data_IF_187779929392
#
_entry.id   IF_187779929392
#
_cell.length_a   1.000
_cell.length_b   1.000
_cell.length_c   1.000
_cell.angle_alpha   90.00
_cell.angle_beta   90.00
_cell.angle_gamma   90.00
#
_symmetry.space_group_name_H-M   'P 1'
#
loop_
_entity.id
_entity.type
_entity.pdbx_description
1 polymer ?
#
# COMPACT_ATOMS: atom_id res chain seq x y z
N UNK A 1 -10.28 -0.74 9.82
CA UNK A 1 -10.03 -2.18 9.71
C UNK A 1 -11.14 -3.13 10.60
N UNK A 2 -11.73 -3.82 10.10
CA UNK A 2 -12.53 -4.77 11.27
C UNK A 2 -11.35 -5.45 12.85
N UNK A 3 -12.53 -5.89 13.78
CA UNK A 3 -11.47 -6.94 14.75
C UNK A 3 -10.67 -7.89 14.30
N UNK A 4 -11.39 -8.90 13.05
CA UNK A 4 -11.21 -10.16 12.54
C UNK A 4 -9.50 -9.76 12.14
N UNK A 5 -9.69 -8.68 11.04
CA UNK A 5 -8.59 -8.48 10.43
C UNK A 5 -7.32 -8.27 11.79
N UNK A 6 -7.19 -7.56 12.99
CA UNK A 6 -6.91 -7.22 14.24
C UNK A 6 -5.92 -8.56 14.54
N UNK A 7 -6.83 -9.85 14.72
CA UNK A 7 -6.71 -10.84 15.48
C UNK A 7 -5.77 -11.87 14.10
N UNK A 8 -6.03 -11.61 13.14
CA UNK A 8 -5.07 -12.37 11.89
C UNK A 8 -3.83 -12.10 12.16
N UNK A 9 -3.72 -10.55 12.31
CA UNK A 9 -2.51 -9.92 12.41
C UNK A 9 -1.46 -10.18 13.50
N UNK A 10 -2.12 -10.16 14.41
CA UNK A 10 -1.54 -10.80 16.02
C UNK A 10 -1.55 -11.87 15.91
N UNK A 11 -1.67 -12.62 15.24
CA UNK A 11 -1.56 -14.15 15.49
C UNK A 11 -0.55 -14.55 13.90
N UNK A 12 -0.27 -13.47 13.02
CA UNK A 12 0.80 -13.38 12.01
C UNK A 12 2.12 -12.73 12.98
N UNK A 13 2.29 -12.16 13.60
CA UNK A 13 2.68 -11.47 14.57
C UNK A 13 3.43 -12.79 15.80
N UNK A 14 2.31 -13.25 16.35
CA UNK A 14 2.99 -14.61 16.87
C UNK A 14 3.67 -15.52 16.47
N UNK A 15 3.47 -15.74 15.17
CA UNK A 15 3.69 -16.98 14.47
C UNK A 15 5.26 -16.14 14.26
N UNK A 16 5.83 -14.90 13.79
CA UNK A 16 6.85 -14.56 13.59
C UNK A 16 6.93 -14.36 11.83
N UNK A 17 6.15 -13.96 11.25
CA UNK A 17 5.49 -13.52 10.00
C UNK A 17 5.82 -12.49 9.56
N UNK A 18 5.66 -11.70 10.69
CA UNK A 18 5.76 -10.24 10.80
C UNK A 18 6.56 -9.71 11.60
N UNK A 19 7.32 -8.63 11.43
CA UNK A 19 8.63 -8.14 12.47
C UNK A 19 7.30 -7.80 14.20
N UNK A 20 6.45 -6.79 13.76
CA UNK A 20 5.58 -6.21 14.43
C UNK A 20 3.97 -6.22 13.61
N UNK A 21 3.28 -6.26 14.68
CA UNK A 21 1.41 -5.57 13.85
C UNK A 21 1.81 -4.24 13.53
N UNK A 22 2.08 -3.61 14.64
CA UNK A 22 2.26 -2.10 14.40
C UNK A 22 3.18 -1.75 13.19
N UNK A 23 4.15 -2.52 13.41
CA UNK A 23 5.36 -1.96 12.27
C UNK A 23 4.63 -2.07 10.35
N UNK A 24 4.08 -3.24 10.71
CA UNK A 24 3.05 -3.43 9.52
C UNK A 24 1.48 -2.84 8.99
N UNK A 25 1.03 -2.68 10.40
CA UNK A 25 0.35 -1.49 9.78
C UNK A 25 0.67 -0.18 9.15
N UNK A 26 1.67 0.49 10.12
CA UNK A 26 2.45 1.23 9.63
C UNK A 26 2.38 1.78 8.29
N UNK A 27 3.66 0.60 8.18
CA UNK A 27 3.84 0.52 6.26
C UNK A 27 2.94 0.59 5.28
N UNK A 28 1.58 -0.19 5.99
CA UNK A 28 0.46 -0.91 5.14
C UNK A 28 -0.35 0.60 4.85
N UNK A 29 0.07 1.80 6.21
CA UNK A 29 -0.82 2.60 5.87
C UNK A 29 0.08 3.80 5.34
N UNK A 30 1.17 4.25 5.37
CA UNK A 30 2.10 4.94 4.33
C UNK A 30 1.89 4.30 3.37
N UNK A 31 2.56 3.47 2.86
CA UNK A 31 2.59 3.38 1.40
C UNK A 31 0.63 3.37 0.57
N UNK A 32 -0.64 3.45 1.18
CA UNK A 32 -1.62 3.48 0.80
C UNK A 32 -1.71 4.77 0.59
N UNK A 33 -1.23 5.84 1.55
CA UNK A 33 -1.33 7.67 1.48
C UNK A 33 -0.65 8.10 0.62
N UNK A 34 1.19 7.47 0.45
CA UNK A 34 1.69 7.87 -0.80
C UNK A 34 1.12 7.58 -1.84
N UNK A 35 0.26 6.76 -2.41
CA UNK A 35 -0.77 6.55 -2.98
C UNK A 35 -1.41 7.02 -3.71
N UNK A 36 -2.54 7.48 -2.80
CA UNK A 36 -3.52 8.42 -2.66
C UNK A 36 -2.92 9.87 -2.85
N UNK A 37 -1.70 9.89 -2.59
CA UNK A 37 -1.14 11.47 -2.44
C UNK A 37 -1.12 11.82 -3.72
N UNK A 38 -0.10 10.57 -4.08
CA UNK A 38 0.51 11.15 -5.48
C UNK A 38 -0.74 10.52 -6.54
N UNK A 39 -1.43 10.04 -6.20
CA UNK A 39 -3.03 9.99 -7.65
C UNK A 39 -3.76 11.53 -7.13
N UNK A 40 -3.70 12.18 -6.16
CA UNK A 40 -4.01 13.18 -6.17
C UNK A 40 -3.45 14.17 -6.33
N UNK A 41 -1.82 14.59 -6.67
CA UNK A 41 -1.13 15.89 -7.01
C UNK A 41 -1.05 15.35 -8.75
N UNK A 42 -1.26 14.12 -9.17
CA UNK A 42 -1.36 14.03 -10.55
C UNK A 42 -2.79 14.51 -11.06
N UNK A 43 -3.92 13.88 -10.32
CA UNK A 43 -4.96 15.20 -10.55
C UNK A 43 -5.26 16.47 -10.89
N UNK A 44 -5.03 16.94 -9.66
CA UNK A 44 -4.54 18.33 -9.38
C UNK A 44 -3.74 18.78 -10.44
N UNK A 45 -2.69 18.54 -10.90
CA UNK A 45 -2.03 18.56 -12.66
C UNK A 45 -2.46 18.37 -13.95
N UNK A 46 -3.33 17.15 -13.77
CA UNK A 46 -3.94 16.64 -15.11
C UNK A 46 -5.59 17.22 -15.60
N UNK A 47 -5.98 17.29 -14.16
CA UNK A 47 -7.83 17.25 -14.38
C UNK A 47 -8.17 16.42 -14.43
N UNK A 48 -9.20 15.97 -14.88
CA UNK A 48 -9.84 14.22 -14.56
C UNK A 48 -8.95 13.37 -15.35
N UNK A 49 -7.98 12.16 -15.36
CA UNK A 49 -7.38 11.27 -16.19
C UNK A 49 -7.92 10.45 -16.74
N UNK A 50 -8.21 10.17 -18.14
CA UNK A 50 -8.64 8.77 -19.04
C UNK A 50 -8.26 7.56 -18.04
N UNK A 51 -9.71 6.58 -17.89
CA UNK A 51 -9.42 5.47 -17.29
C UNK A 51 -7.92 4.63 -17.41
N UNK A 52 -7.74 4.67 -18.98
CA UNK A 52 -6.62 3.88 -19.19
C UNK A 52 -5.27 4.38 -18.36
N UNK A 53 -5.19 5.81 -18.37
CA UNK A 53 -3.79 6.48 -17.55
C UNK A 53 -3.95 6.31 -16.44
N UNK A 54 -4.82 6.06 -15.75
CA UNK A 54 -5.07 5.88 -14.24
C UNK A 54 -4.96 4.53 -13.68
N UNK A 55 -5.06 3.53 -14.59
CA UNK A 55 -4.56 1.83 -14.19
C UNK A 55 -2.91 2.02 -15.13
N UNK A 56 -2.29 2.32 -16.20
CA UNK A 56 -0.95 2.98 -15.92
C UNK A 56 -0.34 3.26 -14.88
N UNK A 57 -0.87 4.47 -14.36
CA UNK A 57 -0.48 5.15 -12.86
C UNK A 57 -0.42 4.04 -12.20
N UNK A 58 -1.29 3.36 -11.61
CA UNK A 58 -1.52 2.43 -10.20
C UNK A 58 -0.09 1.11 -11.17
N UNK A 59 0.26 0.85 -12.48
CA UNK A 59 1.28 -0.07 -13.03
C UNK A 59 2.21 0.42 -12.70
N UNK A 60 2.44 1.52 -12.61
CA UNK A 60 3.82 2.48 -12.26
C UNK A 60 4.20 1.95 -10.54
N UNK A 61 3.52 2.71 -9.73
CA UNK A 61 3.44 3.04 -8.51
C UNK A 61 3.02 1.60 -7.93
N UNK A 62 2.86 0.46 -8.54
CA UNK A 62 3.12 -0.95 -8.09
C UNK A 62 4.00 -1.68 -8.43
N UNK A 63 4.61 -1.08 -9.39
CA UNK A 63 6.08 -1.45 -9.43
C UNK A 63 7.33 -0.81 -9.10
N UNK A 64 7.43 0.53 -8.61
CA UNK A 64 8.22 1.16 -7.90
C UNK A 64 7.78 0.70 -6.30
N UNK A 65 6.94 0.92 -5.68
CA UNK A 65 6.21 0.43 -4.49
C UNK A 65 6.29 -0.88 -4.01
N UNK A 66 5.51 -1.73 -4.88
CA UNK A 66 5.06 -3.03 -4.53
C UNK A 66 6.44 -4.18 -4.95
N UNK A 67 7.56 -3.45 -5.29
CA UNK A 67 8.78 -4.48 -5.28
C UNK A 67 9.37 -3.91 -3.62
N UNK A 68 8.84 -3.48 -3.15
CA UNK A 68 9.42 -3.52 -1.41
C UNK A 68 9.36 -5.11 -1.20
N UNK A 69 7.99 -5.52 -1.31
CA UNK A 69 7.31 -6.67 -0.82
C UNK A 69 8.25 -8.01 -1.08
N UNK A 70 8.86 -7.83 -2.30
CA UNK A 70 9.46 -8.82 -2.86
C UNK A 70 10.85 -8.92 -2.74
N UNK A 71 11.98 -8.04 -1.88
CA UNK A 71 13.40 -8.10 -1.37
C UNK A 71 13.28 -8.63 -0.19
N UNK A 72 12.49 -9.45 0.54
CA UNK A 72 12.26 -9.97 1.80
C UNK A 72 11.94 -11.47 1.68
N UNK A 73 13.15 -12.10 0.04
CA UNK A 73 12.60 -13.48 0.31
C UNK A 73 14.10 -14.08 0.49
#
# INVERSE_FOLDING_TARGET
MPVEDVDRLKALDAAGVIESVSGYVAQTVHDRLDRQAWLERWRARVGDPHPEATVWADEVIDRHFGTADRRAS
#
